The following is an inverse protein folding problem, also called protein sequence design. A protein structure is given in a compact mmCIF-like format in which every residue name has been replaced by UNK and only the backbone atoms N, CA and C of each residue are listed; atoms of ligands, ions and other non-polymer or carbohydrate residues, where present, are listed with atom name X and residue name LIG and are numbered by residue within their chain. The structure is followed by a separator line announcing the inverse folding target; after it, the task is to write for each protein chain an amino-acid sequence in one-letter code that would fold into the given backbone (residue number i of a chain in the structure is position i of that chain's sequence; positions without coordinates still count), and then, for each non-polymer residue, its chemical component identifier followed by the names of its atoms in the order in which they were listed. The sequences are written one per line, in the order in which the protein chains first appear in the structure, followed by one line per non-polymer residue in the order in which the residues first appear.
data_IF_075120088379
#
_entry.id   IF_075120088379
#
_cell.length_a   1.000
_cell.length_b   1.000
_cell.length_c   1.000
_cell.angle_alpha   90.00
_cell.angle_beta   90.00
_cell.angle_gamma   90.00
#
_symmetry.space_group_name_H-M   'P 1'
#
loop_
_entity.id
_entity.type
_entity.pdbx_description
1 polymer ?
#
# COMPACT_ATOMS: atom_id res chain seq x y z
N UNK A 1 23.76 2.52 8.78
CA UNK A 1 22.21 2.85 9.75
C UNK A 1 22.06 1.53 10.49
N UNK A 2 21.96 1.77 11.33
CA UNK A 2 21.91 0.70 12.76
C UNK A 2 20.64 0.32 12.34
N UNK A 3 20.11 -1.03 12.10
CA UNK A 3 18.87 -1.76 12.06
C UNK A 3 18.38 -1.68 13.84
N UNK A 4 17.84 -1.03 14.13
CA UNK A 4 16.63 -1.02 15.31
C UNK A 4 15.98 -2.42 14.72
N UNK A 5 15.90 -3.28 14.53
CA UNK A 5 14.78 -4.37 14.71
C UNK A 5 13.84 -3.78 15.94
N UNK A 6 12.69 -3.46 15.17
CA UNK A 6 11.81 -3.10 15.98
C UNK A 6 11.28 -4.28 16.93
N UNK A 7 11.29 -4.37 18.34
CA UNK A 7 11.25 -5.19 19.27
C UNK A 7 9.78 -5.80 18.92
N UNK A 8 8.84 -5.19 18.38
CA UNK A 8 7.66 -6.01 19.01
C UNK A 8 7.28 -6.59 17.25
N UNK A 9 7.75 -6.28 16.09
CA UNK A 9 8.45 -7.00 14.90
C UNK A 9 8.34 -8.14 15.12
N UNK A 10 9.80 -8.29 15.42
CA UNK A 10 10.25 -9.92 16.44
C UNK A 10 9.60 -10.49 16.82
N UNK A 11 9.10 -10.07 18.17
CA UNK A 11 7.42 -10.35 18.79
C UNK A 11 6.53 -11.46 17.87
N UNK A 12 6.00 -10.21 17.14
CA UNK A 12 4.81 -11.00 16.12
C UNK A 12 5.75 -12.12 15.83
N UNK A 13 6.64 -12.04 14.87
CA UNK A 13 7.30 -12.92 14.09
C UNK A 13 7.80 -14.67 14.91
N UNK A 14 8.09 -14.16 16.08
CA UNK A 14 8.60 -14.94 17.16
C UNK A 14 6.99 -15.85 17.21
N UNK A 15 5.85 -15.32 17.79
CA UNK A 15 4.37 -15.90 18.08
C UNK A 15 4.00 -16.40 16.87
N UNK A 16 4.15 -16.07 15.66
CA UNK A 16 3.73 -16.42 14.31
C UNK A 16 4.21 -18.29 14.18
N UNK A 17 6.25 -18.08 14.43
CA UNK A 17 7.01 -19.72 14.33
C UNK A 17 6.43 -20.05 15.67
N UNK A 18 6.05 -19.93 16.72
CA UNK A 18 4.99 -21.00 17.89
C UNK A 18 3.80 -21.45 17.09
N UNK A 19 3.32 -20.73 16.05
CA UNK A 19 1.87 -21.54 15.17
C UNK A 19 1.22 -20.67 15.74
N UNK A 20 1.25 -19.62 16.84
CA UNK A 20 0.08 -18.41 16.68
C UNK A 20 -0.41 -17.83 16.06
N UNK A 21 -1.87 -17.17 15.68
CA UNK A 21 -2.48 -16.64 14.62
C UNK A 21 -2.67 -15.37 15.94
N UNK A 22 -2.00 -14.21 15.13
CA UNK A 22 -2.47 -12.69 15.23
C UNK A 22 -3.79 -11.86 14.62
N UNK A 23 -4.34 -11.54 15.57
CA UNK A 23 -5.62 -11.41 15.30
C UNK A 23 -5.51 -9.11 15.15
N UNK A 24 -5.54 -8.77 13.98
CA UNK A 24 -5.40 -7.24 14.30
C UNK A 24 -6.28 -6.45 15.17
N UNK A 25 -7.01 -6.86 15.86
CA UNK A 25 -8.18 -5.87 16.59
C UNK A 25 -6.97 -5.77 18.18
N UNK A 26 -6.45 -7.03 18.51
CA UNK A 26 -5.95 -7.18 19.77
C UNK A 26 -4.74 -6.03 20.05
N UNK A 27 -3.96 -5.85 18.40
CA UNK A 27 -2.87 -4.69 18.24
C UNK A 27 -2.86 -3.47 17.79
N UNK A 28 -4.19 -2.70 18.05
CA UNK A 28 -4.20 -1.53 17.71
C UNK A 28 -4.57 -1.35 16.05
N UNK A 29 -5.01 -2.30 15.45
CA UNK A 29 -5.11 -2.30 14.11
C UNK A 29 -4.19 -1.93 13.24
N UNK A 30 -3.40 -0.81 12.91
CA UNK A 30 -2.69 -0.03 12.17
C UNK A 30 -1.32 -0.49 12.71
N UNK A 31 -0.91 -0.91 13.69
CA UNK A 31 0.46 -1.51 14.07
C UNK A 31 0.58 -3.12 13.64
N UNK A 32 -0.01 -3.82 13.81
CA UNK A 32 0.10 -5.27 13.61
C UNK A 32 0.28 -5.38 11.83
N UNK A 33 -0.47 -4.74 11.05
CA UNK A 33 -0.50 -4.95 9.55
C UNK A 33 0.92 -3.93 8.92
N UNK A 34 1.43 -2.78 9.90
CA UNK A 34 2.93 -2.48 9.83
C UNK A 34 4.22 -3.51 9.92
N UNK A 35 3.56 -4.15 10.83
CA UNK A 35 5.06 -5.57 11.44
C UNK A 35 5.07 -6.18 10.39
N UNK A 36 3.70 -6.94 10.08
CA UNK A 36 3.41 -7.84 9.24
C UNK A 36 3.73 -7.57 7.56
N UNK A 37 3.78 -6.27 7.44
CA UNK A 37 4.36 -5.60 6.22
C UNK A 37 5.55 -5.76 6.20
N UNK A 38 6.42 -5.26 7.21
CA UNK A 38 7.99 -5.65 7.18
C UNK A 38 8.40 -6.94 6.90
N UNK A 39 7.90 -7.82 8.04
CA UNK A 39 7.99 -9.49 8.13
C UNK A 39 8.21 -10.18 6.43
N UNK A 40 6.70 -9.78 5.80
CA UNK A 40 6.87 -10.39 4.32
C UNK A 40 7.82 -9.92 3.78
N UNK A 41 7.62 -8.30 3.62
CA UNK A 41 7.91 -7.31 1.99
C UNK A 41 9.55 -6.61 2.37
N UNK A 42 10.08 -7.26 3.28
CA UNK A 42 11.55 -6.78 3.87
C UNK A 42 12.35 -7.84 4.35
N UNK A 43 11.55 -8.35 5.44
CA UNK A 43 12.72 -9.88 5.59
C UNK A 43 12.37 -10.69 5.01
N UNK A 44 10.94 -11.01 3.80
CA UNK A 44 10.98 -11.78 2.81
C UNK A 44 10.54 -13.39 3.94
N UNK A 45 9.74 -13.24 4.76
CA UNK A 45 9.33 -14.09 5.53
C UNK A 45 7.74 -14.50 4.82
N UNK A 46 7.43 -15.76 4.86
CA UNK A 46 6.25 -15.74 4.40
C UNK A 46 4.70 -16.05 5.44
N UNK A 47 3.82 -15.18 5.21
CA UNK A 47 2.81 -14.63 5.94
C UNK A 47 1.37 -14.81 5.05
N UNK A 48 0.75 -15.37 5.83
CA UNK A 48 -0.32 -15.56 5.36
C UNK A 48 -1.53 -14.63 6.12
N UNK A 49 -3.36 -14.17 5.38
CA UNK A 49 -3.77 -13.65 6.14
C UNK A 49 -5.01 -14.19 5.69
N UNK A 50 -6.31 -14.55 6.63
CA UNK A 50 -6.95 -14.96 6.74
C UNK A 50 -8.51 -13.61 7.03
N UNK A 51 -9.37 -13.04 6.33
CA UNK A 51 -9.86 -12.49 6.76
C UNK A 51 -11.17 -12.82 8.12
N UNK A 52 -11.53 -12.84 9.01
CA UNK A 52 -12.72 -12.94 10.22
C UNK A 52 -13.60 -12.18 10.40
N UNK A 53 -14.64 -12.93 10.94
CA UNK A 53 -16.13 -12.76 11.42
C UNK A 53 -16.27 -10.92 11.80
N UNK A 54 -15.81 -10.55 12.07
CA UNK A 54 -15.10 -9.43 12.90
C UNK A 54 -14.79 -8.05 12.22
N UNK A 55 -14.77 -8.79 10.67
CA UNK A 55 -14.43 -7.40 9.47
C UNK A 55 -12.78 -7.08 9.65
N UNK A 56 -12.19 -7.91 10.54
CA UNK A 56 -10.48 -7.94 10.38
C UNK A 56 -10.04 -9.00 10.06
N UNK A 57 -8.31 -9.06 9.83
CA UNK A 57 -7.49 -9.91 9.88
C UNK A 57 -6.59 -10.78 10.75
N UNK A 58 -6.73 -12.36 10.40
CA UNK A 58 -5.51 -12.93 11.30
C UNK A 58 -4.46 -13.17 10.66
N UNK A 59 -3.42 -13.18 10.85
CA UNK A 59 -2.32 -12.83 10.76
C UNK A 59 -1.60 -14.58 10.80
N UNK A 60 -0.49 -15.15 10.10
CA UNK A 60 -0.33 -16.56 10.61
C UNK A 60 0.70 -16.99 9.49
N UNK A 61 1.58 -17.70 10.30
CA UNK A 61 2.56 -18.99 9.17
C UNK A 61 2.32 -20.06 9.05
N UNK A 62 1.79 -20.90 8.08
CA UNK A 62 1.42 -21.90 7.61
C UNK A 62 2.30 -23.16 8.54
N UNK A 63 1.95 -23.97 8.97
CA UNK A 63 2.83 -24.97 9.59
C UNK A 63 3.97 -25.80 8.71
N UNK A 64 3.87 -25.85 7.76
CA UNK A 64 4.65 -25.98 6.52
C UNK A 64 6.01 -25.07 6.30
N UNK A 65 5.58 -23.92 5.99
CA UNK A 65 6.39 -23.08 5.74
C UNK A 65 7.17 -22.65 7.23
N UNK A 66 6.45 -22.87 8.79
CA UNK A 66 7.44 -22.78 9.93
C UNK A 66 8.27 -23.75 10.31
N UNK A 67 8.34 -25.08 9.38
CA UNK A 67 9.48 -26.41 9.37
C UNK A 67 10.46 -25.48 8.32
N UNK A 68 9.95 -24.79 7.60
CA UNK A 68 10.95 -24.53 6.50
C UNK A 68 11.78 -23.79 6.87
N UNK A 69 11.08 -22.79 7.80
CA UNK A 69 12.32 -21.46 8.37
C UNK A 69 12.47 -22.44 9.44
N UNK A 70 12.41 -23.17 10.31
CA UNK A 70 13.63 -23.73 11.68
C UNK A 70 14.72 -24.20 10.82
N UNK A 71 14.65 -25.21 9.97
CA UNK A 71 15.66 -25.30 8.59
C UNK A 71 16.47 -24.76 8.28
N UNK A 72 17.84 -24.42 8.63
CA UNK A 72 18.64 -23.70 7.65
C UNK A 72 18.83 -23.52 5.81
N UNK A 73 18.21 -24.90 5.33
CA UNK A 73 18.76 -24.64 4.41
C UNK A 73 17.45 -24.60 4.00
N UNK A 74 16.28 -24.96 4.08
CA UNK A 74 14.94 -24.92 3.49
C UNK A 74 14.98 -23.19 3.80
N UNK A 75 15.18 -22.86 4.99
CA UNK A 75 14.99 -21.53 5.55
C UNK A 75 15.54 -20.00 3.95
N UNK A 76 16.20 -20.51 3.28
CA UNK A 76 17.40 -19.71 2.23
C UNK A 76 16.34 -19.85 0.73
N UNK A 77 16.11 -21.02 0.90
CA UNK A 77 15.56 -21.36 -0.04
C UNK A 77 13.83 -20.77 -0.33
N UNK A 78 13.15 -21.03 0.79
CA UNK A 78 11.91 -20.04 1.08
C UNK A 78 11.79 -18.59 1.04
N UNK A 79 12.71 -17.96 1.68
CA UNK A 79 13.65 -16.61 1.08
C UNK A 79 13.32 -15.61 0.02
N UNK A 80 14.25 -16.25 -0.72
CA UNK A 80 14.21 -16.33 -2.08
C UNK A 80 12.98 -16.40 -3.07
N UNK A 81 12.08 -17.75 -2.98
CA UNK A 81 10.76 -17.91 -3.60
C UNK A 81 10.08 -16.59 -2.87
N UNK A 82 9.93 -16.29 -1.50
CA UNK A 82 9.10 -15.04 -1.00
C UNK A 82 9.46 -14.00 -1.59
N UNK A 83 10.74 -13.41 -1.66
CA UNK A 83 11.31 -12.40 -2.59
C UNK A 83 10.73 -12.30 -3.88
N UNK A 84 11.29 -13.48 -4.22
CA UNK A 84 10.71 -13.50 -6.22
C UNK A 84 9.20 -12.95 -6.15
N UNK A 85 8.32 -13.66 -5.16
CA UNK A 85 6.74 -13.45 -5.48
C UNK A 85 6.81 -12.07 -4.68
N UNK A 86 7.08 -11.42 -4.29
CA UNK A 86 7.12 -9.80 -3.55
C UNK A 86 7.17 -9.04 -4.97
N UNK A 87 8.62 -9.28 -6.08
CA UNK A 87 8.77 -8.84 -6.01
C UNK A 87 7.89 -8.66 -7.79
N UNK A 88 7.21 -9.86 -7.65
CA UNK A 88 6.57 -10.32 -8.77
C UNK A 88 4.90 -9.43 -8.84
N UNK A 89 4.64 -9.46 -7.71
CA UNK A 89 3.37 -8.82 -7.13
C UNK A 89 3.45 -6.99 -6.99
N UNK A 90 4.64 -6.81 -6.88
CA UNK A 90 5.32 -5.50 -7.09
C UNK A 90 5.00 -4.79 -8.42
N UNK A 91 5.82 -5.69 -9.60
CA UNK A 91 5.83 -5.05 -10.88
C UNK A 91 4.59 -4.98 -11.07
N UNK A 92 3.54 -6.52 -10.93
CA UNK A 92 2.15 -6.09 -11.41
C UNK A 92 1.42 -5.18 -11.27
N UNK A 93 1.52 -4.68 -9.45
CA UNK A 93 0.74 -3.39 -9.18
C UNK A 93 1.40 -1.96 -10.32
N UNK A 94 2.69 -2.26 -10.34
CA UNK A 94 2.98 -1.01 -10.73
C UNK A 94 2.86 -0.76 -12.24
N UNK A 95 2.56 -1.85 -13.04
CA UNK A 95 1.95 -2.14 -14.27
C UNK A 95 0.39 -1.33 -14.47
N UNK A 96 -0.59 -1.75 -12.98
CA UNK A 96 -1.84 -1.49 -13.38
C UNK A 96 -2.04 0.06 -12.99
N UNK A 97 -0.73 0.60 -11.94
CA UNK A 97 -1.41 2.15 -11.82
C UNK A 97 -0.45 2.50 -13.47
N UNK A 98 0.34 2.55 -13.74
CA UNK A 98 0.77 2.85 -15.44
C UNK A 98 -0.67 2.76 -15.97
N UNK A 99 -1.48 1.93 -16.32
CA UNK A 99 -2.28 0.96 -17.11
C UNK A 99 -3.42 2.42 -16.80
N UNK A 100 -3.81 2.51 -15.29
CA UNK A 100 -4.72 3.78 -14.91
C UNK A 100 -4.56 5.04 -15.40
N UNK A 101 -3.22 5.20 -15.16
CA UNK A 101 -2.56 6.78 -15.21
C UNK A 101 -3.14 7.66 -17.16
N UNK A 102 -2.63 5.89 -17.61
CA UNK A 102 -2.65 6.50 -19.26
C UNK A 102 -4.43 6.27 -19.71
N UNK A 103 -5.19 5.70 -19.05
CA UNK A 103 -6.73 6.04 -19.42
C UNK A 103 -7.14 7.25 -18.67
N UNK A 104 -6.52 7.43 -17.59
CA UNK A 104 -7.08 9.00 -17.08
C UNK A 104 -6.33 10.10 -18.33
N UNK A 105 -5.40 10.05 -18.44
CA UNK A 105 -4.53 10.78 -19.97
C UNK A 105 -4.99 10.92 -20.56
N UNK A 106 -5.69 9.61 -20.89
CA UNK A 106 -6.40 9.75 -22.61
C UNK A 106 -7.72 10.52 -22.44
N UNK A 107 -8.38 10.33 -21.71
CA UNK A 107 -9.73 10.99 -20.90
C UNK A 107 -9.47 11.94 -20.75
N UNK A 108 -8.60 12.90 -20.60
CA UNK A 108 -8.57 14.20 -20.29
C UNK A 108 -8.34 14.81 -21.66
N UNK A 109 -7.46 14.08 -22.71
CA UNK A 109 -7.52 14.99 -24.25
C UNK A 109 -8.38 14.77 -24.81
N UNK A 110 -9.46 14.03 -24.52
CA UNK A 110 -10.90 14.00 -25.30
C UNK A 110 -11.75 15.62 -24.67
N UNK A 111 -11.53 16.53 -24.55
CA UNK A 111 -12.06 17.34 -24.43
C UNK A 111 -12.02 18.14 -25.93
N UNK A 112 -13.21 17.49 -26.69
CA UNK A 112 -13.55 17.95 -27.95
C UNK A 112 -13.96 19.63 -27.62
N UNK A 113 -13.27 20.34 -28.70
CA UNK A 113 -13.80 21.79 -28.77
C UNK A 113 -15.01 21.95 -29.91
N UNK A 114 -15.92 21.25 -29.32
CA UNK A 114 -17.41 22.02 -29.78
C UNK A 114 -18.32 23.35 -28.76
N UNK A 115 -18.82 24.05 -29.26
CA UNK A 115 -19.50 24.70 -28.25
C UNK A 115 -19.42 25.62 -27.22
N UNK A 116 -18.81 26.81 -27.50
CA UNK A 116 -18.67 27.97 -26.47
C UNK A 116 -18.48 29.05 -27.94
N UNK A 117 -19.58 29.64 -28.52
CA UNK A 117 -20.25 30.90 -29.27
C UNK A 117 -19.74 32.43 -28.08
N UNK A 118 -18.46 32.60 -27.86
CA UNK A 118 -18.33 33.55 -27.12
C UNK A 118 -19.18 34.87 -27.59
N UNK A 119 -20.37 35.08 -27.35
CA UNK A 119 -20.81 36.32 -27.87
C UNK A 119 -20.32 37.70 -26.90
N UNK A 120 -19.74 38.27 -27.83
CA UNK A 120 -19.43 39.66 -27.31
C UNK A 120 -20.20 41.31 -27.28
N UNK A 121 -20.82 40.65 -26.35
CA UNK A 121 -21.69 42.17 -26.51
C UNK A 121 -21.40 43.25 -25.34
N UNK A 122 -20.79 43.95 -25.38
CA UNK A 122 -20.63 45.58 -24.52
C UNK A 122 -20.83 45.39 -23.14
N UNK A 123 -19.97 45.75 -22.26
CA UNK A 123 -20.25 46.50 -21.50
C UNK A 123 -19.24 48.03 -21.47
N UNK A 124 -19.81 48.53 -21.93
CA UNK A 124 -19.18 50.15 -21.84
C UNK A 124 -20.48 51.15 -20.80
N UNK A 125 -19.59 51.89 -20.27
CA UNK A 125 -19.87 52.91 -19.50
C UNK A 125 -20.74 52.64 -18.16
N UNK A 126 -19.87 53.26 -17.34
CA UNK A 126 -20.14 54.74 -16.38
C UNK A 126 -18.62 54.63 -15.23
N UNK A 127 -17.98 55.33 -15.47
CA UNK A 127 -17.59 56.73 -14.73
C UNK A 127 -17.83 57.11 -13.07
N UNK A 128 -17.17 57.39 -13.11
CA UNK A 128 -16.50 58.06 -11.52
C UNK A 128 -17.01 58.28 -10.36
N UNK A 129 -15.61 58.21 -9.38
CA UNK A 129 -15.88 58.85 -8.17
C UNK A 129 -14.91 58.73 -6.95
N UNK A 130 -13.57 59.10 -7.27
CA UNK A 130 -13.32 59.86 -5.64
C UNK A 130 -12.78 59.08 -4.87
N UNK A 131 -11.32 59.92 -4.30
CA UNK A 131 -10.54 59.95 -3.07
C UNK A 131 -10.18 59.35 -2.47
N UNK A 132 -8.78 58.75 -2.53
CA UNK A 132 -7.33 59.12 -2.14
C UNK A 132 -7.18 58.20 -0.22
N UNK A 133 -5.73 57.93 -0.44
CA UNK A 133 -5.72 57.11 1.01
C UNK A 133 -4.49 58.44 1.45
N UNK A 134 -4.74 58.09 3.06
CA UNK A 134 -3.62 58.13 3.06
C UNK A 134 -3.04 56.88 4.22
#
# INVERSE_FOLDING_TARGET
MSNKSDGKTSMALKAMLEGKKLNRKDFGNASLHSWISTIRNQWFIPVESIYTHDRTCDYYMPWKEINRYKNPELRQEQRQETKAEVLKRRKQQALKRLEQVSAISQSKTTITCADKYVSLEAATSSLTGGKSHE
#
